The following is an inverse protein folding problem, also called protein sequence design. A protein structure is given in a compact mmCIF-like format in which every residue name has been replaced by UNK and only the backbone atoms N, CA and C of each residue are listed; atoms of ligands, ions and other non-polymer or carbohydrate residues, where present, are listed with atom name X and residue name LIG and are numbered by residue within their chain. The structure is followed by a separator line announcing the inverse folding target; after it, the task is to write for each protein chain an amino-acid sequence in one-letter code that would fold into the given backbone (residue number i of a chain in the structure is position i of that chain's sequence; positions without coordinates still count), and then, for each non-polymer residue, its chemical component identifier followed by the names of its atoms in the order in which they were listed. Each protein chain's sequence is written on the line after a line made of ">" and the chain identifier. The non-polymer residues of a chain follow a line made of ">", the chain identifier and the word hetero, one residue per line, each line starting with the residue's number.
data_IF_884802790464
#
_entry.id   IF_884802790464
#
_cell.length_a   1.000
_cell.length_b   1.000
_cell.length_c   1.000
_cell.angle_alpha   90.00
_cell.angle_beta   90.00
_cell.angle_gamma   90.00
#
_symmetry.space_group_name_H-M   'P 1'
#
loop_
_entity.id
_entity.type
_entity.pdbx_description
1 polymer ?
#
# COMPACT_ATOMS: atom_id res chain seq x y z
N UNK A 1 10.76 31.93 30.77
CA UNK A 1 9.86 30.69 30.40
C UNK A 1 9.28 31.15 29.07
N UNK A 2 9.42 31.14 28.15
CA UNK A 2 9.44 30.19 27.09
C UNK A 2 8.02 29.15 26.66
N UNK A 3 6.54 30.08 26.69
CA UNK A 3 5.96 28.83 26.27
C UNK A 3 5.48 28.96 24.66
N UNK A 4 6.34 27.95 24.16
CA UNK A 4 5.75 27.81 22.72
C UNK A 4 4.33 27.07 22.87
N UNK A 5 3.41 27.94 21.65
CA UNK A 5 2.17 27.23 22.05
C UNK A 5 1.98 26.14 21.27
N UNK A 6 1.54 24.84 21.88
CA UNK A 6 1.15 23.85 21.51
C UNK A 6 0.09 23.98 20.51
N UNK A 7 0.01 24.14 19.21
CA UNK A 7 -0.54 24.86 17.76
C UNK A 7 -1.67 23.15 18.14
N UNK A 8 -2.99 22.85 18.63
CA UNK A 8 -3.43 21.81 19.30
C UNK A 8 -4.45 21.02 17.77
N UNK A 9 -3.25 21.35 16.75
CA UNK A 9 -4.13 20.73 15.41
C UNK A 9 -3.69 19.27 15.62
N UNK A 10 -5.18 18.28 15.29
CA UNK A 10 -5.36 17.04 14.96
C UNK A 10 -4.10 16.33 14.10
N UNK A 11 -3.43 15.26 14.48
CA UNK A 11 -2.63 14.67 12.84
C UNK A 11 -3.05 14.59 11.83
N UNK A 12 -2.76 14.76 10.73
CA UNK A 12 -3.24 14.72 9.03
C UNK A 12 -3.51 13.22 9.17
N UNK A 13 -4.58 12.82 8.89
CA UNK A 13 -5.29 11.68 8.43
C UNK A 13 -4.56 11.26 7.09
N UNK A 14 -4.01 10.07 6.80
CA UNK A 14 -3.63 10.20 5.45
C UNK A 14 -4.28 8.49 5.24
N UNK A 15 -4.96 8.29 4.02
CA UNK A 15 -5.40 6.88 3.64
C UNK A 15 -4.61 6.57 2.46
N UNK A 16 -4.09 5.23 2.67
CA UNK A 16 -3.28 4.73 1.49
C UNK A 16 -4.21 3.42 0.98
N UNK A 17 -4.29 3.63 -0.62
CA UNK A 17 -5.17 2.47 -1.07
C UNK A 17 -4.13 1.86 -1.70
N UNK A 18 -4.07 1.03 -1.70
CA UNK A 18 -2.95 0.29 -2.39
C UNK A 18 -3.50 -1.56 -2.63
N UNK A 19 -2.45 -2.18 -3.43
CA UNK A 19 -2.62 -3.57 -3.02
C UNK A 19 -1.47 -4.35 -2.82
N UNK A 20 -1.62 -5.52 -2.49
CA UNK A 20 -0.10 -5.81 -1.87
C UNK A 20 0.66 -6.96 -3.34
N UNK A 21 -0.13 -6.51 -4.46
CA UNK A 21 0.68 -6.80 -5.60
C UNK A 21 1.32 -6.05 -5.86
N UNK A 22 1.15 -4.54 -5.92
CA UNK A 22 1.84 -3.71 -6.35
C UNK A 22 3.16 -2.90 -5.93
N UNK A 23 4.10 -3.23 -6.87
CA UNK A 23 5.47 -2.63 -7.44
C UNK A 23 5.89 -1.60 -6.64
N UNK A 24 5.02 -0.76 -7.30
CA UNK A 24 5.25 1.03 -6.63
C UNK A 24 4.57 1.27 -5.08
N UNK A 25 3.53 0.64 -5.04
CA UNK A 25 3.60 0.62 -3.17
C UNK A 25 4.76 0.24 -2.50
N UNK A 26 5.46 -1.07 -3.15
CA UNK A 26 6.65 -1.59 -2.49
C UNK A 26 8.15 -0.43 -2.67
N UNK A 27 8.24 0.29 -3.71
CA UNK A 27 9.52 1.25 -3.96
C UNK A 27 8.84 2.33 -3.26
N UNK A 28 8.03 2.84 -3.24
CA UNK A 28 7.19 4.27 -2.79
C UNK A 28 7.27 3.92 -0.81
N UNK A 29 7.22 2.69 -0.52
CA UNK A 29 7.18 2.78 0.75
C UNK A 29 8.12 3.33 1.65
N UNK A 30 9.41 2.97 1.42
CA UNK A 30 10.85 3.97 2.65
C UNK A 30 10.58 5.37 2.18
N UNK A 31 9.59 6.07 1.11
CA UNK A 31 9.86 7.31 1.45
C UNK A 31 8.17 7.82 1.91
N UNK A 32 7.17 6.94 1.50
CA UNK A 32 6.38 7.23 2.77
C UNK A 32 6.13 7.40 3.80
N UNK A 33 7.29 6.47 4.48
CA UNK A 33 7.56 6.02 5.70
C UNK A 33 8.29 7.54 6.11
N UNK A 34 9.16 7.88 5.56
CA UNK A 34 10.01 8.67 6.34
C UNK A 34 8.68 10.32 5.87
N UNK A 35 7.78 10.61 5.17
CA UNK A 35 6.74 11.42 4.93
C UNK A 35 6.00 11.51 6.33
N UNK A 36 5.01 10.17 6.32
CA UNK A 36 4.66 10.18 7.45
C UNK A 36 5.72 10.53 9.03
N UNK A 37 6.49 9.99 9.05
CA UNK A 37 7.12 10.20 10.39
C UNK A 37 7.72 11.62 10.61
N UNK A 38 7.93 12.49 9.66
CA UNK A 38 8.48 14.01 9.61
C UNK A 38 7.15 14.73 9.98
N UNK A 39 5.78 14.63 9.19
CA UNK A 39 4.80 15.42 9.15
C UNK A 39 3.95 14.37 10.83
N UNK A 40 4.28 13.44 11.23
CA UNK A 40 3.32 13.20 11.86
C UNK A 40 2.31 12.90 12.33
N UNK A 41 1.94 12.40 10.67
CA UNK A 41 0.55 12.28 10.10
C UNK A 41 0.22 10.50 10.45
N UNK A 42 -0.79 10.46 10.84
CA UNK A 42 -1.25 9.04 11.29
C UNK A 42 -1.94 8.47 9.82
N UNK A 43 -1.31 7.62 9.22
CA UNK A 43 -1.45 6.70 8.19
C UNK A 43 -2.33 5.82 8.55
N UNK A 44 -3.15 5.64 7.88
CA UNK A 44 -4.45 4.40 7.15
C UNK A 44 -4.21 3.66 6.38
N UNK A 45 -3.84 2.16 6.13
CA UNK A 45 -3.52 1.68 5.20
C UNK A 45 -4.91 0.88 4.86
N UNK A 46 -5.07 1.02 3.02
CA UNK A 46 -6.28 0.75 2.88
C UNK A 46 -6.28 -0.72 1.76
N UNK A 47 -5.60 -1.40 2.06
CA UNK A 47 -5.68 -2.81 1.20
C UNK A 47 -7.15 -3.35 0.53
N UNK A 48 -7.09 -2.69 -0.70
CA UNK A 48 -8.57 -3.18 -1.68
C UNK A 48 -8.25 -3.82 -2.84
N UNK A 49 -9.90 -4.30 -3.04
CA UNK A 49 -9.75 -5.30 -4.60
C UNK A 49 -9.87 -4.23 -5.52
N UNK A 50 -8.62 -3.99 -5.79
CA UNK A 50 -7.77 -3.69 -6.95
C UNK A 50 -8.81 -3.70 -8.55
N UNK A 51 -9.00 -5.21 -8.70
CA UNK A 51 -9.62 -5.57 -9.66
C UNK A 51 -10.98 -5.25 -9.87
N UNK A 52 -11.19 -5.54 -8.79
CA UNK A 52 -12.97 -4.93 -9.01
C UNK A 52 -13.01 -3.17 -9.31
N UNK A 53 -12.35 -2.48 -8.70
CA UNK A 53 -12.09 -1.34 -8.65
C UNK A 53 -11.65 -0.16 -9.61
N UNK A 54 -10.72 -0.78 -10.21
CA UNK A 54 -10.00 -0.05 -10.98
C UNK A 54 -10.32 0.44 -12.56
N UNK A 55 -11.12 -0.64 -12.84
CA UNK A 55 -11.84 -0.78 -14.21
C UNK A 55 -12.83 0.17 -14.65
N UNK A 56 -13.80 0.26 -13.00
CA UNK A 56 -14.88 1.15 -12.66
C UNK A 56 -14.33 2.75 -12.62
N UNK A 57 -13.36 2.31 -12.19
CA UNK A 57 -13.33 4.29 -12.04
C UNK A 57 -12.26 4.55 -13.35
N UNK A 58 -11.95 4.27 -14.50
CA UNK A 58 -10.88 4.72 -15.24
C UNK A 58 -9.86 4.45 -15.29
N UNK A 59 -9.40 3.50 -14.48
CA UNK A 59 -7.98 2.58 -14.82
C UNK A 59 -7.73 1.45 -15.57
N UNK A 60 -6.55 1.03 -15.71
CA UNK A 60 -6.80 -0.13 -17.02
C UNK A 60 -5.61 -0.99 -16.17
N UNK A 61 -5.98 -2.22 -15.73
CA UNK A 61 -4.85 -3.29 -14.97
C UNK A 61 -3.97 -3.53 -15.74
N UNK A 62 -2.91 -3.71 -15.62
CA UNK A 62 -1.38 -4.10 -15.82
C UNK A 62 -1.45 -5.03 -17.47
N UNK A 63 -2.01 -6.44 -16.81
CA UNK A 63 -2.15 -6.95 -18.34
C UNK A 63 -3.27 -6.82 -19.35
N UNK A 64 -4.21 -6.13 -18.93
CA UNK A 64 -5.07 -5.90 -20.10
C UNK A 64 -4.37 -4.24 -20.86
N UNK A 65 -3.54 -4.10 -20.74
CA UNK A 65 -2.83 -2.44 -21.17
C UNK A 65 -2.17 -3.22 -22.77
N UNK A 66 -1.89 -2.14 -23.60
CA UNK A 66 -1.38 -2.77 -24.69
C UNK A 66 -0.37 -2.37 -24.64
N UNK A 67 0.98 -3.54 -25.22
CA UNK A 67 1.63 -4.03 -25.66
C UNK A 67 3.14 -3.03 -25.18
N UNK A 68 3.01 -1.45 -25.72
CA UNK A 68 3.64 -0.38 -25.77
C UNK A 68 3.35 0.15 -24.33
N UNK A 69 2.78 -0.30 -23.50
CA UNK A 69 2.64 0.54 -22.32
C UNK A 69 2.73 -0.54 -20.95
N UNK A 70 3.11 -2.14 -21.33
CA UNK A 70 3.40 -3.05 -20.40
C UNK A 70 4.85 -3.15 -20.51
N UNK A 71 5.56 -2.67 -21.80
CA UNK A 71 7.13 -2.99 -21.94
C UNK A 71 7.59 -1.62 -21.08
N UNK A 72 7.01 -0.37 -21.55
CA UNK A 72 7.37 0.82 -20.69
C UNK A 72 7.37 0.73 -19.32
N UNK A 73 6.39 0.40 -18.91
CA UNK A 73 5.94 -0.02 -17.00
C UNK A 73 7.12 -0.99 -16.55
N UNK A 74 7.82 -1.64 -17.23
CA UNK A 74 8.80 -2.67 -17.33
C UNK A 74 10.05 -1.97 -17.11
N UNK A 75 10.25 -1.26 -18.40
CA UNK A 75 11.36 0.11 -17.96
C UNK A 75 11.13 1.00 -16.98
N UNK A 76 10.62 1.36 -16.63
CA UNK A 76 10.05 2.33 -15.18
C UNK A 76 10.06 1.49 -14.04
N UNK A 77 9.79 0.20 -14.16
CA UNK A 77 10.36 -0.49 -12.54
C UNK A 77 11.77 -0.49 -12.67
N UNK A 78 12.27 -0.66 -13.69
CA UNK A 78 13.85 -1.25 -13.87
C UNK A 78 14.87 0.34 -13.51
N UNK A 79 14.17 1.50 -13.76
CA UNK A 79 14.85 3.16 -13.50
C UNK A 79 14.61 3.04 -11.97
N UNK A 80 13.69 2.89 -11.63
CA UNK A 80 13.26 3.38 -10.45
C UNK A 80 13.98 2.28 -9.42
N UNK A 81 14.01 1.06 -9.83
CA UNK A 81 15.07 0.21 -8.39
C UNK A 81 16.36 0.68 -8.61
N UNK A 82 17.11 1.04 -9.23
CA UNK A 82 18.39 1.57 -9.78
C UNK A 82 18.26 2.71 -9.12
N UNK A 83 17.20 3.44 -9.46
CA UNK A 83 17.19 4.97 -8.49
C UNK A 83 17.44 4.97 -7.33
N UNK A 84 16.46 4.14 -6.30
CA UNK A 84 16.00 4.44 -5.29
C UNK A 84 16.93 3.14 -4.27
N UNK A 85 18.10 2.59 -5.34
CA UNK A 85 18.72 1.90 -4.77
C UNK A 85 18.21 0.27 -3.89
N UNK A 86 16.80 -0.48 -4.51
CA UNK A 86 15.87 -1.05 -4.00
C UNK A 86 16.25 -2.16 -4.36
N UNK A 87 16.30 -3.70 -4.08
CA UNK A 87 16.40 -4.96 -4.72
C UNK A 87 14.92 -4.97 -5.30
N UNK A 88 14.57 -5.22 -6.85
CA UNK A 88 13.02 -5.89 -7.04
C UNK A 88 13.20 -6.77 -8.48
N UNK A 89 12.76 -7.90 -8.71
CA UNK A 89 12.82 -8.78 -9.38
C UNK A 89 11.71 -8.31 -10.34
N UNK A 90 12.03 -8.09 -11.97
CA UNK A 90 10.99 -7.04 -13.15
C UNK A 90 10.16 -8.75 -12.80
N UNK A 91 9.94 -9.53 -13.07
CA UNK A 91 9.68 -10.88 -13.41
C UNK A 91 9.26 -11.80 -11.90
N UNK A 92 8.59 -11.43 -10.79
CA UNK A 92 8.66 -12.21 -9.99
C UNK A 92 8.06 -13.64 -9.81
N UNK A 93 8.61 -14.42 -9.75
CA UNK A 93 8.14 -15.92 -9.37
C UNK A 93 6.66 -15.91 -9.63
N UNK A 94 5.93 -15.31 -8.21
CA UNK A 94 4.89 -15.79 -7.96
C UNK A 94 3.93 -14.47 -8.11
N UNK A 95 4.24 -13.75 -9.00
CA UNK A 95 3.33 -12.94 -9.60
C UNK A 95 2.29 -13.18 -10.59
N UNK A 96 1.45 -13.17 -10.64
CA UNK A 96 0.37 -13.49 -11.31
C UNK A 96 0.26 -13.65 -12.58
N UNK A 97 0.55 -14.93 -13.45
CA UNK A 97 0.24 -15.25 -14.83
C UNK A 97 -0.78 -15.59 -14.91
N UNK A 98 -1.22 -15.53 -16.32
CA UNK A 98 -2.82 -15.93 -16.66
C UNK A 98 -3.61 -17.35 -16.00
N UNK A 99 -4.69 -16.96 -15.49
CA UNK A 99 -5.15 -18.36 -14.89
C UNK A 99 -5.45 -18.05 -13.04
N UNK A 100 -4.72 -17.35 -12.79
CA UNK A 100 -4.69 -16.80 -10.93
C UNK A 100 -5.71 -16.28 -10.71
N UNK A 101 -6.67 -16.40 -9.84
CA UNK A 101 -7.70 -15.67 -9.29
C UNK A 101 -7.76 -13.69 -8.81
N UNK A 102 -8.25 -13.27 -9.73
CA UNK A 102 -7.91 -11.43 -9.73
C UNK A 102 -7.50 -11.21 -8.12
N UNK A 103 -8.04 -11.45 -7.45
CA UNK A 103 -8.06 -11.37 -5.58
C UNK A 103 -6.85 -12.44 -5.03
N UNK A 104 -6.20 -12.31 -6.08
CA UNK A 104 -5.12 -14.02 -5.32
C UNK A 104 -4.12 -13.28 -4.50
N UNK A 105 -4.15 -12.11 -4.02
CA UNK A 105 -3.37 -11.37 -2.83
C UNK A 105 -3.87 -10.94 -1.56
N UNK A 106 -5.69 -10.94 -2.05
CA UNK A 106 -6.57 -10.56 -0.78
C UNK A 106 -5.77 -10.88 0.59
N UNK A 107 -5.31 -12.32 0.57
CA UNK A 107 -5.24 -12.58 2.32
C UNK A 107 -3.87 -11.77 2.91
N UNK A 108 -2.89 -11.57 1.73
CA UNK A 108 -1.41 -10.57 2.42
C UNK A 108 -2.74 -9.17 2.64
N UNK A 109 -3.58 -8.33 1.90
CA UNK A 109 -4.20 -7.59 2.51
C UNK A 109 -5.09 -7.51 3.40
N UNK A 110 -5.66 -8.93 4.11
CA UNK A 110 -6.24 -9.47 4.74
C UNK A 110 -5.73 -9.15 6.43
N UNK A 111 -4.26 -9.86 6.42
CA UNK A 111 -3.10 -9.80 7.37
C UNK A 111 -2.99 -8.07 7.98
N UNK A 112 -2.89 -7.63 6.85
CA UNK A 112 -2.41 -6.18 6.94
C UNK A 112 -3.51 -5.62 7.59
N UNK A 113 -4.84 -5.28 7.66
CA UNK A 113 -5.83 -5.02 8.20
C UNK A 113 -5.80 -5.53 9.72
N UNK A 114 -5.59 -6.84 9.61
CA UNK A 114 -5.96 -7.50 11.06
C UNK A 114 -4.59 -7.27 12.10
N UNK A 115 -3.38 -6.86 11.74
CA UNK A 115 -2.48 -5.81 12.11
C UNK A 115 -2.65 -4.58 12.42
N UNK A 116 -3.16 -4.32 11.87
CA UNK A 116 -3.39 -2.16 11.86
C UNK A 116 -4.81 -2.39 12.99
N UNK A 117 -5.30 -3.33 12.83
CA UNK A 117 -7.15 -3.51 13.74
C UNK A 117 -6.15 -3.97 15.50
N UNK A 118 -5.09 -4.55 15.65
CA UNK A 118 -4.53 -4.98 16.67
C UNK A 118 -3.55 -3.83 17.03
N UNK A 119 -3.66 -2.80 16.39
CA UNK A 119 -2.95 -1.54 16.89
C UNK A 119 -1.24 -1.27 16.95
N UNK A 120 -1.00 -3.01 15.55
CA UNK A 120 0.57 -3.00 15.48
C UNK A 120 0.70 -2.49 14.35
N UNK A 121 2.45 -1.74 14.17
CA UNK A 121 2.50 -1.16 12.74
C UNK A 121 2.50 -2.19 11.37
N UNK A 122 1.47 -2.19 11.01
CA UNK A 122 0.43 -2.62 9.86
C UNK A 122 1.42 -2.08 8.58
N UNK A 123 2.23 -1.12 8.26
CA UNK A 123 3.13 -0.11 7.39
C UNK A 123 4.33 -1.45 7.18
N UNK A 124 5.43 -1.56 8.75
CA UNK A 124 6.35 -2.47 8.49
C UNK A 124 5.94 -3.81 7.75
N UNK A 125 4.40 -4.66 8.42
CA UNK A 125 4.30 -5.67 8.01
C UNK A 125 3.92 -6.40 6.73
N UNK A 126 3.20 -4.89 5.96
CA UNK A 126 2.77 -5.00 4.70
C UNK A 126 4.34 -4.22 3.58
N UNK A 127 4.66 -3.73 4.18
CA UNK A 127 6.35 -3.33 3.22
C UNK A 127 7.30 -5.28 3.77
N UNK A 128 6.91 -5.61 4.23
CA UNK A 128 7.50 -6.48 4.45
C UNK A 128 6.67 -7.66 3.47
N UNK A 129 6.02 -7.91 3.35
CA UNK A 129 5.04 -8.69 2.13
C UNK A 129 5.37 -8.44 0.96
N UNK A 130 5.55 -7.40 0.72
CA UNK A 130 5.58 -6.46 -0.66
C UNK A 130 6.63 -6.73 -1.15
N UNK A 131 7.86 -6.85 -0.18
CA UNK A 131 9.40 -7.03 -0.37
C UNK A 131 9.47 -8.45 -0.73
N UNK A 132 8.92 -9.17 0.33
CA UNK A 132 8.45 -10.93 0.45
C UNK A 132 8.42 -11.58 -1.15
N UNK A 133 7.22 -10.66 -2.09
CA UNK A 133 6.86 -10.96 -3.64
C UNK A 133 7.61 -10.08 -4.18
N UNK A 134 8.02 -9.22 -4.18
CA UNK A 134 9.06 -8.25 -5.38
C UNK A 134 10.49 -8.58 -4.92
N UNK A 135 11.71 -8.81 -4.12
CA UNK A 135 12.56 -8.96 -3.83
C UNK A 135 13.07 -10.38 -3.65
N UNK A 136 12.09 -11.21 -3.13
CA UNK A 136 12.63 -12.68 -2.41
C UNK A 136 11.83 -13.85 -3.25
N UNK A 137 11.16 -13.14 -4.09
CA UNK A 137 10.43 -14.39 -4.84
C UNK A 137 10.06 -15.00 -3.50
N UNK A 138 8.81 -14.59 -3.08
CA UNK A 138 7.95 -15.54 -1.94
C UNK A 138 6.95 -15.37 -2.84
N UNK A 139 5.89 -16.35 -1.94
CA UNK A 139 4.37 -16.57 -2.59
C UNK A 139 3.24 -15.88 -1.06
N UNK A 140 3.25 -14.76 -1.50
CA UNK A 140 2.46 -14.62 -0.25
C UNK A 140 0.74 -14.80 -0.81
N UNK A 141 0.81 -15.51 -1.47
CA UNK A 141 -0.62 -15.94 -1.74
C UNK A 141 -0.95 -17.12 -0.87
N UNK A 142 0.31 -17.81 -0.30
CA UNK A 142 0.67 -19.16 0.24
C UNK A 142 0.41 -18.85 1.84
N UNK A 143 -0.49 -19.43 2.78
CA UNK A 143 -0.99 -18.92 4.40
C UNK A 143 0.40 -18.69 5.04
N UNK A 144 1.40 -20.68 4.89
CA UNK A 144 3.30 -20.78 5.21
C UNK A 144 3.63 -19.47 5.11
N UNK A 145 3.67 -18.90 4.04
CA UNK A 145 4.69 -17.73 3.34
C UNK A 145 4.43 -16.65 4.29
N UNK A 146 3.03 -16.35 4.51
CA UNK A 146 2.89 -15.26 4.99
C UNK A 146 3.05 -15.44 6.52
N UNK A 147 3.09 -16.23 7.01
CA UNK A 147 3.02 -16.65 8.52
C UNK A 147 4.92 -16.40 8.90
N UNK A 148 5.75 -17.04 8.03
CA UNK A 148 6.50 -17.24 8.28
C UNK A 148 7.29 -15.50 7.75
N UNK A 149 7.28 -14.31 7.06
CA UNK A 149 7.15 -13.45 6.87
C UNK A 149 6.94 -12.49 7.76
N UNK A 150 5.65 -12.90 8.21
CA UNK A 150 5.02 -12.15 9.98
C UNK A 150 6.08 -12.36 11.01
N UNK A 151 6.05 -13.80 11.02
CA UNK A 151 7.35 -14.10 12.23
C UNK A 151 8.55 -13.42 12.30
N UNK A 152 9.30 -13.25 10.77
CA UNK A 152 10.27 -13.19 10.41
C UNK A 152 10.77 -11.54 10.85
N UNK A 153 9.31 -10.82 11.13
CA UNK A 153 9.45 -9.26 11.03
C UNK A 153 8.84 -8.99 12.66
N UNK A 154 8.80 -9.63 13.62
CA UNK A 154 8.61 -9.60 15.00
C UNK A 154 7.33 -9.97 14.99
N UNK A 155 6.37 -10.43 14.14
CA UNK A 155 4.84 -10.49 14.70
C UNK A 155 4.62 -12.09 14.73
N UNK A 156 3.34 -11.94 15.60
CA UNK A 156 2.66 -13.31 15.82
C UNK A 156 1.55 -13.69 14.51
N UNK A 157 2.55 -14.35 13.38
CA UNK A 157 2.53 -15.02 12.21
C UNK A 157 0.89 -16.03 12.35
N UNK A 158 0.93 -17.08 12.97
CA UNK A 158 -0.34 -17.49 13.37
C UNK A 158 -0.82 -16.87 13.60
N UNK A 159 -1.42 -15.56 14.91
CA UNK A 159 -2.29 -15.58 14.91
C UNK A 159 -3.29 -14.63 13.92
N UNK A 160 -1.99 -13.35 13.59
CA UNK A 160 -2.10 -13.12 12.30
C UNK A 160 -3.33 -13.67 11.21
N UNK A 161 -2.73 -14.79 10.71
CA UNK A 161 -3.21 -15.76 9.62
C UNK A 161 -5.10 -16.48 10.58
N UNK A 162 -4.92 -16.56 11.53
CA UNK A 162 -6.30 -16.74 12.29
C UNK A 162 -7.28 -15.50 11.96
N UNK A 163 -6.99 -14.16 12.42
CA UNK A 163 -7.68 -12.89 12.27
C UNK A 163 -8.25 -12.42 10.30
N UNK A 164 -7.18 -13.30 9.61
CA UNK A 164 -7.72 -12.90 8.55
C UNK A 164 -8.91 -13.51 7.70
N UNK A 165 -9.31 -14.64 8.62
CA UNK A 165 -10.63 -15.01 8.17
C UNK A 165 -11.67 -14.38 9.22
N UNK A 166 -11.61 -13.52 10.39
CA UNK A 166 -12.61 -12.72 10.41
C UNK A 166 -13.43 -12.03 9.88
N UNK A 167 -14.96 -12.02 9.95
CA UNK A 167 -15.39 -11.07 9.98
C UNK A 167 -15.66 -10.30 9.28
N UNK A 168 -14.56 -9.48 10.74
CA UNK A 168 -14.38 -7.69 10.97
C UNK A 168 -13.39 -7.43 9.78
N UNK A 169 -12.27 -8.56 10.11
CA UNK A 169 -10.98 -7.98 8.65
C UNK A 169 -11.66 -7.64 7.16
N UNK A 170 -12.47 -8.75 7.49
CA UNK A 170 -13.45 -8.90 5.80
C UNK A 170 -14.17 -7.80 5.58
N UNK A 171 -15.13 -7.59 6.38
CA UNK A 171 -15.80 -6.12 6.56
C UNK A 171 -15.11 -4.81 6.35
N UNK A 172 -13.86 -4.54 6.56
CA UNK A 172 -12.94 -3.27 6.58
C UNK A 172 -12.37 -3.69 5.14
N UNK A 173 -12.03 -4.78 4.64
CA UNK A 173 -11.75 -5.22 3.08
C UNK A 173 -12.64 -4.54 2.01
N UNK A 174 -14.06 -4.93 2.51
CA UNK A 174 -14.97 -4.25 1.66
C UNK A 174 -15.04 -3.03 1.48
N UNK A 175 -15.19 -2.52 3.04
CA UNK A 175 -15.58 -1.30 3.25
C UNK A 175 -14.25 -0.10 2.23
N UNK A 176 -13.01 -0.91 2.87
CA UNK A 176 -12.18 -0.27 1.66
C UNK A 176 -12.08 -0.06 0.16
N UNK A 177 -12.94 -1.00 -0.25
CA UNK A 177 -13.06 -1.32 -1.67
C UNK A 177 -14.03 -0.43 -2.00
N UNK A 178 -14.64 -0.47 -1.51
CA UNK A 178 -16.80 0.49 -1.45
C UNK A 178 -16.06 2.12 -1.46
N UNK A 179 -15.00 2.16 -0.31
CA UNK A 179 -14.40 3.68 -0.39
C UNK A 179 -13.61 4.05 -1.28
N UNK A 180 -12.83 3.02 -1.62
CA UNK A 180 -11.92 3.37 -2.99
C UNK A 180 -12.28 3.98 -4.38
N UNK A 181 -13.93 2.92 -4.36
CA UNK A 181 -14.57 2.98 -5.74
C UNK A 181 -15.09 4.67 -5.70
N UNK A 182 -15.62 5.00 -4.44
CA UNK A 182 -16.35 6.24 -4.04
C UNK A 182 -15.72 7.40 -4.60
N UNK A 183 -14.36 7.05 -4.25
CA UNK A 183 -13.45 8.09 -3.94
C UNK A 183 -12.58 8.59 -5.55
N UNK A 184 -12.94 7.85 -6.39
CA UNK A 184 -12.80 7.17 -7.72
C UNK A 184 -11.00 7.09 -7.70
N UNK A 185 -10.89 5.97 -6.78
CA UNK A 185 -9.35 5.53 -7.39
C UNK A 185 -9.12 4.76 -8.07
N UNK A 186 -8.25 5.42 -9.31
CA UNK A 186 -8.16 4.17 -10.68
C UNK A 186 -6.72 3.56 -10.39
N UNK A 187 -5.79 3.79 -9.75
CA UNK A 187 -4.40 2.74 -9.32
C UNK A 187 -4.13 2.98 -8.21
N UNK A 188 -2.80 2.36 -7.86
CA UNK A 188 -2.03 1.76 -6.78
C UNK A 188 -0.83 2.36 -7.31
N UNK A 189 -0.29 2.97 -5.82
CA UNK A 189 -0.90 2.98 -4.58
C UNK A 189 -1.22 4.42 -4.57
N UNK A 190 -2.48 4.85 -4.17
CA UNK A 190 -3.07 6.24 -4.28
C UNK A 190 -3.31 6.67 -2.31
N UNK A 191 -2.44 7.77 -2.96
CA UNK A 191 -2.33 8.51 -1.01
C UNK A 191 -3.72 9.07 -1.48
N UNK A 192 -4.93 9.73 0.05
CA UNK A 192 -5.82 10.60 -0.24
C UNK A 192 -5.12 11.36 1.49
N UNK A 193 -5.19 12.58 1.24
CA UNK A 193 -5.51 13.58 2.37
C UNK A 193 -6.43 14.88 2.07
N UNK A 194 -7.29 14.18 3.27
CA UNK A 194 -8.60 15.65 3.06
C UNK A 194 -9.15 15.89 1.78
N UNK A 195 -9.92 14.42 1.09
CA UNK A 195 -10.17 14.22 -0.30
C UNK A 195 -9.24 14.29 -1.51
N UNK A 196 -7.96 14.96 -1.44
CA UNK A 196 -7.10 14.99 -2.32
C UNK A 196 -6.33 13.81 -2.48
N UNK A 197 -6.22 13.28 -3.80
CA UNK A 197 -5.95 12.28 -4.69
C UNK A 197 -4.05 12.29 -5.13
N UNK A 198 -3.38 11.82 -4.54
CA UNK A 198 -1.68 11.78 -4.94
C UNK A 198 -1.61 10.01 -5.49
N UNK A 199 -1.90 9.97 -6.99
CA UNK A 199 -1.77 8.45 -7.01
C UNK A 199 0.02 8.49 -7.49
N UNK A 200 0.43 7.27 -7.71
CA UNK A 200 1.79 7.16 -7.68
C UNK A 200 2.98 7.00 -6.75
N UNK A 201 3.73 6.35 -6.46
CA UNK A 201 5.34 6.75 -5.72
C UNK A 201 5.91 8.09 -6.26
N UNK A 202 5.84 8.34 -7.43
CA UNK A 202 5.99 9.72 -8.03
C UNK A 202 5.62 10.90 -7.38
N UNK A 203 4.39 10.60 -6.95
CA UNK A 203 3.33 12.19 -6.55
C UNK A 203 3.85 12.47 -5.12
N UNK A 204 4.81 11.17 -4.44
CA UNK A 204 4.86 11.77 -2.94
C UNK A 204 5.70 12.89 -2.52
N UNK A 205 6.51 13.28 -3.40
CA UNK A 205 6.92 14.99 -3.28
C UNK A 205 5.55 16.08 -2.76
N UNK A 206 4.66 15.95 -3.74
CA UNK A 206 3.28 16.62 -4.23
C UNK A 206 2.52 16.07 -2.21
N UNK A 207 2.72 15.13 -2.01
CA UNK A 207 1.94 15.00 -0.60
C UNK A 207 2.78 15.53 0.59
N UNK A 208 4.01 15.44 0.72
CA UNK A 208 4.81 16.14 1.27
C UNK A 208 5.01 17.63 1.07
N UNK A 209 4.67 18.20 0.23
CA UNK A 209 4.34 19.58 0.33
C UNK A 209 2.93 19.93 1.02
N UNK A 210 2.11 19.00 0.26
CA UNK A 210 0.39 19.32 1.05
C UNK A 210 0.41 19.23 2.71
N UNK A 211 1.34 18.33 2.91
CA UNK A 211 1.23 18.61 4.78
C UNK A 211 1.89 19.02 5.31
N UNK A 212 2.99 19.63 4.53
CA UNK A 212 3.93 21.13 4.96
C UNK A 212 3.04 22.25 5.10
N UNK A 213 2.47 21.97 4.02
CA UNK A 213 0.97 23.70 4.05
C UNK A 213 0.26 23.03 4.88
N UNK A 214 -0.94 21.92 4.93
CA UNK A 214 -1.34 22.25 5.87
C UNK A 214 -0.91 22.38 7.59
N UNK A 215 0.78 21.97 7.91
CA UNK A 215 0.68 22.26 9.38
C UNK A 215 1.55 23.21 9.85
N UNK A 216 1.52 24.21 8.64
CA UNK A 216 1.34 26.08 9.03
C UNK A 216 0.11 26.73 8.92
N UNK A 217 -1.30 25.63 8.75
CA UNK A 217 -2.64 26.45 8.59
C UNK A 217 -2.99 26.86 7.58
N UNK A 218 -2.50 26.72 6.24
CA UNK A 218 -2.72 27.05 5.13
C UNK A 218 -4.46 26.56 4.64
N UNK A 219 -4.86 27.85 4.35
CA UNK A 219 -6.20 28.03 3.36
C UNK A 219 -5.96 26.75 2.32
#
# INVERSE_FOLDING_TARGET
>A
MNHTPETGQQPAQLHCFYSLSSPWAYLGGPQLQDIVRRHRAHLLLKPFDFQAVVPRTGGIPLRTRPEPRRSYHALELDRWRRYLGMPLNLVPRHYPSDGQPPDWNKHAGWMVIAAQQQGQDAFALSHALLAGLWAQERDIADTSTRIAIANESGYDGPALAALEQSGAVQAAYRANTDEAEALGVFGAPTLVLDGERFWGQDRLMFLDRALAVRAQGGD
#
